data_IF_483181453587
#
_entry.id   IF_483181453587
#
_cell.length_a   1.000
_cell.length_b   1.000
_cell.length_c   1.000
_cell.angle_alpha   90.00
_cell.angle_beta   90.00
_cell.angle_gamma   90.00
#
_symmetry.space_group_name_H-M   'P 1'
#
loop_
_entity.id
_entity.type
_entity.pdbx_description
1 polymer ?
#
# COMPACT_ATOMS: atom_id res chain seq x y z
N UNK A 1 1.29 28.16 -76.42
CA UNK A 1 -0.37 26.96 -77.03
C UNK A 1 -0.29 26.12 -75.79
N UNK A 2 -1.90 25.74 -74.99
CA UNK A 2 -1.81 24.77 -74.29
C UNK A 2 -1.17 24.65 -72.28
N UNK A 3 -1.81 24.84 -71.65
CA UNK A 3 -2.91 24.49 -70.83
C UNK A 3 -2.44 22.60 -70.73
N UNK A 4 -2.59 22.01 -69.55
CA UNK A 4 -2.32 22.64 -68.06
C UNK A 4 -4.05 21.55 -67.47
N UNK A 5 -2.99 20.96 -66.43
CA UNK A 5 -3.95 20.52 -65.32
C UNK A 5 -3.74 19.56 -64.31
N UNK A 6 -4.81 19.70 -62.92
CA UNK A 6 -4.25 18.80 -61.79
C UNK A 6 -5.66 17.58 -61.60
N UNK A 7 -4.96 16.70 -61.25
CA UNK A 7 -5.71 15.91 -60.63
C UNK A 7 -4.99 14.72 -59.43
N UNK A 8 -6.08 14.50 -58.06
CA UNK A 8 -4.86 13.49 -56.93
C UNK A 8 -5.54 11.84 -57.64
N UNK A 9 -5.23 11.00 -56.47
CA UNK A 9 -5.81 9.51 -56.42
C UNK A 9 -3.85 9.19 -55.30
N UNK A 10 -5.57 8.69 -53.96
CA UNK A 10 -5.06 7.75 -53.24
C UNK A 10 -5.60 6.27 -53.44
N UNK A 11 -4.75 5.23 -52.35
CA UNK A 11 -5.05 4.22 -52.14
C UNK A 11 -4.70 3.80 -50.37
N UNK A 12 -5.44 3.03 -49.79
CA UNK A 12 -5.92 2.78 -48.73
C UNK A 12 -5.24 1.42 -49.09
N UNK A 13 -4.57 0.87 -48.42
CA UNK A 13 -4.44 -0.83 -48.16
C UNK A 13 -4.28 -1.27 -46.73
N UNK A 14 -5.20 -2.28 -46.79
CA UNK A 14 -6.00 -2.75 -45.23
C UNK A 14 -4.75 -3.43 -44.86
N UNK A 15 -4.36 -3.92 -43.83
CA UNK A 15 -3.98 -5.01 -42.75
C UNK A 15 -4.38 -4.70 -41.13
N UNK A 16 -5.80 -5.31 -41.56
CA UNK A 16 -6.45 -5.65 -39.98
C UNK A 16 -7.41 -6.28 -40.12
N UNK A 17 -7.24 -7.67 -39.49
CA UNK A 17 -8.48 -8.57 -39.36
C UNK A 17 -7.81 -9.86 -38.54
N UNK A 18 -6.88 -10.28 -39.10
CA UNK A 18 -6.38 -11.90 -39.30
C UNK A 18 -5.86 -12.20 -37.94
N UNK A 19 -5.19 -11.49 -37.93
CA UNK A 19 -3.92 -11.82 -36.00
C UNK A 19 -4.21 -11.36 -34.76
N UNK A 20 -5.64 -10.45 -34.95
CA UNK A 20 -6.24 -9.70 -33.65
C UNK A 20 -7.33 -11.06 -33.24
N UNK A 21 -7.62 -11.71 -33.75
CA UNK A 21 -8.26 -13.05 -33.54
C UNK A 21 -7.68 -13.93 -33.07
N UNK A 22 -6.02 -14.86 -33.15
CA UNK A 22 -5.25 -15.32 -33.07
C UNK A 22 -5.21 -15.69 -32.28
N UNK A 23 -4.84 -13.70 -31.12
CA UNK A 23 -4.20 -13.53 -29.59
C UNK A 23 -5.76 -13.60 -28.69
N UNK A 24 -6.25 -13.31 -28.82
CA UNK A 24 -8.02 -13.76 -28.05
C UNK A 24 -7.79 -14.90 -27.91
N UNK A 25 -8.15 -15.93 -29.13
CA UNK A 25 -8.10 -17.43 -28.57
C UNK A 25 -7.30 -18.14 -27.76
N UNK A 26 -6.19 -17.30 -27.68
CA UNK A 26 -4.86 -18.02 -26.77
C UNK A 26 -4.95 -17.57 -25.12
N UNK A 27 -5.74 -16.23 -25.18
CA UNK A 27 -5.90 -16.12 -23.72
C UNK A 27 -7.08 -16.71 -23.31
N UNK A 28 -8.30 -16.82 -23.64
CA UNK A 28 -9.28 -17.87 -23.35
C UNK A 28 -8.96 -19.01 -22.98
N UNK A 29 -8.25 -19.41 -23.40
CA UNK A 29 -7.91 -20.98 -23.17
C UNK A 29 -6.33 -21.34 -21.76
N UNK A 30 -6.42 -19.83 -21.60
CA UNK A 30 -5.76 -19.93 -20.28
C UNK A 30 -6.83 -19.63 -19.40
N UNK A 31 -7.69 -19.18 -19.57
CA UNK A 31 -8.68 -18.86 -18.00
C UNK A 31 -9.57 -19.72 -17.93
N UNK A 32 -9.67 -20.87 -18.68
CA UNK A 32 -10.39 -22.33 -18.22
C UNK A 32 -9.46 -23.39 -17.15
N UNK A 33 -8.06 -22.46 -17.20
CA UNK A 33 -7.17 -23.69 -16.07
C UNK A 33 -6.42 -23.67 -15.42
N UNK A 34 -6.63 -22.70 -14.10
CA UNK A 34 -6.41 -22.80 -13.13
C UNK A 34 -7.27 -22.75 -12.14
N UNK A 35 -7.82 -24.31 -11.46
CA UNK A 35 -8.35 -23.80 -10.17
C UNK A 35 -8.19 -25.97 -9.81
N UNK A 36 -7.03 -26.38 -9.07
CA UNK A 36 -7.62 -27.63 -8.27
C UNK A 36 -8.10 -27.82 -7.11
N UNK A 37 -8.74 -27.99 -6.62
CA UNK A 37 -9.78 -28.03 -5.37
C UNK A 37 -9.79 -29.78 -5.44
N UNK A 38 -8.61 -30.38 -4.85
CA UNK A 38 -8.38 -32.11 -4.00
C UNK A 38 -8.36 -32.01 -2.64
N UNK A 39 -9.06 -31.49 -1.40
CA UNK A 39 -9.24 -32.18 -0.02
C UNK A 39 -9.13 -33.74 -0.30
N UNK A 40 -7.93 -34.13 0.43
CA UNK A 40 -8.11 -36.26 0.33
C UNK A 40 -7.87 -35.96 1.53
N UNK A 41 -8.89 -36.62 2.70
CA UNK A 41 -8.67 -36.31 4.12
C UNK A 41 -8.74 -37.57 3.28
N UNK A 42 -7.73 -38.55 5.45
CA UNK A 42 -7.56 -39.95 5.76
C UNK A 42 -7.91 -40.22 6.85
N UNK A 43 -9.38 -40.86 6.91
CA UNK A 43 -9.42 -41.86 8.23
C UNK A 43 -9.21 -41.69 9.49
N UNK A 44 -9.85 -42.15 10.39
CA UNK A 44 -10.09 -42.90 11.57
C UNK A 44 -11.30 -42.30 12.51
N UNK A 45 -11.92 -43.59 12.82
CA UNK A 45 -13.25 -43.90 13.26
C UNK A 45 -12.96 -44.54 14.39
N UNK A 46 -13.61 -44.12 15.76
CA UNK A 46 -13.88 -45.29 16.40
C UNK A 46 -14.83 -44.61 17.62
N UNK A 47 -16.33 -45.64 18.07
CA UNK A 47 -17.21 -45.61 18.52
C UNK A 47 -17.23 -46.20 20.02
N UNK A 48 -17.46 -45.50 20.67
CA UNK A 48 -18.43 -45.80 22.04
C UNK A 48 -19.44 -44.71 23.06
N UNK A 49 -20.66 -44.60 22.81
CA UNK A 49 -21.04 -44.95 23.42
C UNK A 49 -21.84 -44.51 25.09
N UNK A 50 -23.02 -44.02 25.12
CA UNK A 50 -23.98 -43.85 26.20
C UNK A 50 -23.91 -43.44 27.49
N UNK A 51 -24.43 -42.49 27.77
CA UNK A 51 -25.66 -42.08 29.04
C UNK A 51 -25.69 -41.06 29.96
N UNK A 52 -26.75 -40.74 30.52
CA UNK A 52 -27.03 -40.14 31.76
C UNK A 52 -26.00 -39.45 32.60
N UNK A 53 -26.76 -38.30 33.26
CA UNK A 53 -27.96 -37.79 33.99
C UNK A 53 -27.80 -36.50 34.08
N UNK A 54 -29.42 -36.38 34.79
CA UNK A 54 -29.76 -34.96 35.18
C UNK A 54 -30.32 -34.78 37.09
N UNK A 55 -29.08 -33.56 37.81
CA UNK A 55 -29.71 -33.64 38.60
C UNK A 55 -29.09 -32.52 39.40
N UNK A 56 -29.55 -31.47 40.40
CA UNK A 56 -29.93 -30.52 41.26
C UNK A 56 -29.03 -30.71 42.69
N UNK A 57 -28.38 -29.74 42.61
CA UNK A 57 -28.36 -28.08 43.57
C UNK A 57 -28.25 -29.03 45.58
N UNK A 58 -27.89 -28.14 46.34
CA UNK A 58 -26.71 -27.91 47.59
C UNK A 58 -27.17 -28.22 48.98
N UNK A 59 -26.92 -27.60 49.56
CA UNK A 59 -25.45 -26.60 50.50
C UNK A 59 -24.66 -27.26 51.50
N UNK A 60 -23.81 -26.45 51.89
CA UNK A 60 -24.09 -26.09 53.07
C UNK A 60 -22.56 -25.36 53.93
N UNK A 61 -22.55 -24.69 54.44
CA UNK A 61 -21.68 -23.64 55.25
C UNK A 61 -20.16 -23.94 55.82
N UNK A 62 -18.97 -23.03 55.92
CA UNK A 62 -18.88 -22.66 57.14
C UNK A 62 -17.65 -20.82 56.80
N UNK A 63 -17.89 -19.65 57.49
CA UNK A 63 -17.85 -19.21 58.88
C UNK A 63 -16.41 -18.74 58.89
N UNK A 64 -15.82 -18.12 58.85
CA UNK A 64 -16.23 -16.43 59.97
C UNK A 64 -15.18 -15.65 59.71
N UNK A 65 -16.26 -14.29 59.51
CA UNK A 65 -15.73 -12.98 60.15
C UNK A 65 -14.23 -12.29 59.35
N UNK A 66 -14.30 -10.82 59.36
CA UNK A 66 -14.74 -9.85 60.04
C UNK A 66 -15.35 -8.36 58.96
N UNK A 67 -16.44 -7.52 58.63
CA UNK A 67 -16.53 -6.45 59.74
C UNK A 67 -15.50 -5.23 59.33
N UNK A 68 -16.45 -4.30 58.98
CA UNK A 68 -17.60 -4.13 58.45
C UNK A 68 -16.89 -1.98 57.59
N UNK A 69 -18.12 -1.51 57.58
CA UNK A 69 -19.61 -1.08 57.26
C UNK A 69 -20.19 -0.47 55.77
N UNK A 70 -21.44 0.08 55.90
CA UNK A 70 -22.07 0.84 54.53
C UNK A 70 -22.63 1.87 54.88
N UNK A 71 -23.15 2.41 54.32
CA UNK A 71 -24.24 2.88 53.89
C UNK A 71 -24.76 2.50 52.46
N UNK A 72 -26.02 2.77 52.18
CA UNK A 72 -26.97 1.85 51.04
C UNK A 72 -27.36 2.90 49.99
N UNK A 73 -27.10 3.15 48.51
CA UNK A 73 -28.27 3.54 47.86
C UNK A 73 -28.33 3.02 46.29
N UNK A 74 -29.65 2.20 46.08
CA UNK A 74 -30.26 1.93 45.09
C UNK A 74 -29.74 2.42 43.84
N UNK A 75 -29.77 2.11 42.96
CA UNK A 75 -30.33 2.35 40.84
C UNK A 75 -29.56 1.45 40.24
N UNK A 76 -30.27 1.03 39.29
CA UNK A 76 -29.93 0.77 38.14
C UNK A 76 -28.93 1.36 36.89
N UNK A 77 -28.08 1.29 36.45
CA UNK A 77 -27.36 1.57 35.26
C UNK A 77 -27.41 0.81 34.71
N UNK A 78 -28.01 1.03 33.53
CA UNK A 78 -28.35 0.56 31.91
C UNK A 78 -27.20 1.73 31.07
N UNK A 79 -25.86 1.56 30.69
CA UNK A 79 -25.33 2.05 29.91
C UNK A 79 -25.76 1.94 28.72
N UNK A 80 -26.17 2.94 27.75
CA UNK A 80 -26.79 3.11 26.26
C UNK A 80 -25.49 3.17 25.36
N UNK A 81 -24.92 3.06 24.64
CA UNK A 81 -23.89 3.49 23.76
C UNK A 81 -24.60 4.79 22.80
N UNK A 82 -24.57 5.86 23.57
CA UNK A 82 -24.72 6.56 22.44
C UNK A 82 -23.86 7.22 21.58
N UNK A 83 -23.69 6.66 20.75
CA UNK A 83 -23.02 7.43 19.13
C UNK A 83 -23.82 8.59 18.71
N UNK A 84 -22.73 9.37 18.73
CA UNK A 84 -22.99 10.91 18.29
C UNK A 84 -21.54 11.47 18.44
N UNK A 85 -20.62 11.59 17.49
CA UNK A 85 -19.89 12.16 16.52
C UNK A 85 -20.64 13.18 15.84
N UNK A 86 -20.79 14.49 15.90
CA UNK A 86 -21.52 15.40 15.33
C UNK A 86 -20.01 15.92 14.63
N UNK A 87 -19.39 15.89 13.63
CA UNK A 87 -18.24 16.61 13.53
C UNK A 87 -19.14 17.90 12.56
N UNK A 88 -18.73 18.95 13.36
CA UNK A 88 -19.00 20.24 12.63
C UNK A 88 -17.23 20.32 11.46
N UNK A 89 -17.63 19.84 10.06
CA UNK A 89 -17.05 20.29 9.31
C UNK A 89 -17.44 21.52 9.21
N UNK A 90 -16.39 22.50 9.49
CA UNK A 90 -15.90 23.67 9.58
C UNK A 90 -15.35 23.94 8.20
N UNK A 91 -16.40 24.65 6.73
CA UNK A 91 -16.13 24.69 5.95
C UNK A 91 -15.25 26.12 5.66
N UNK A 92 -14.16 25.99 5.82
CA UNK A 92 -13.08 27.30 5.85
C UNK A 92 -12.54 26.94 4.11
N UNK A 93 -13.63 27.89 3.46
CA UNK A 93 -13.82 28.35 2.31
C UNK A 93 -11.90 28.53 1.63
N UNK A 94 -11.51 27.69 0.46
CA UNK A 94 -10.75 28.25 -0.66
C UNK A 94 -9.03 27.97 -0.15
N UNK A 95 -8.90 27.02 0.07
CA UNK A 95 -7.51 25.98 -0.48
C UNK A 95 -7.70 25.36 -1.30
N UNK A 96 -7.63 25.70 -2.61
CA UNK A 96 -7.43 24.72 -3.98
C UNK A 96 -6.31 23.40 -3.71
N UNK A 97 -6.58 22.28 -2.76
CA UNK A 97 -5.91 21.63 -2.26
C UNK A 97 -5.54 20.56 -3.78
N UNK A 98 -4.11 20.49 -4.12
CA UNK A 98 -3.58 20.01 -5.11
C UNK A 98 -4.00 18.67 -4.94
N UNK A 99 -4.05 17.91 -6.56
CA UNK A 99 -4.14 16.58 -6.96
C UNK A 99 -3.14 15.87 -5.77
N UNK A 100 -1.77 16.35 -5.99
CA UNK A 100 -0.63 15.89 -5.66
C UNK A 100 -0.54 15.98 -3.88
N UNK A 101 -1.15 16.54 -3.18
CA UNK A 101 -1.06 16.90 -1.68
C UNK A 101 -2.67 15.96 -1.47
N UNK A 102 -3.57 16.24 -2.14
CA UNK A 102 -4.80 15.19 -1.87
C UNK A 102 -3.99 13.95 -1.97
N UNK A 103 -3.69 13.27 -2.80
CA UNK A 103 -2.81 12.14 -3.11
C UNK A 103 -1.87 12.09 -1.78
N UNK A 104 -1.15 12.83 -1.60
CA UNK A 104 -0.56 12.26 -0.39
C UNK A 104 -0.91 12.23 0.67
N UNK A 105 -2.11 12.74 1.09
CA UNK A 105 -2.78 12.49 2.54
C UNK A 105 -3.80 11.73 2.37
N UNK A 106 -3.80 10.91 1.53
CA UNK A 106 -4.86 9.71 1.57
C UNK A 106 -4.38 8.66 2.19
N UNK A 107 -5.16 8.05 3.44
CA UNK A 107 -5.06 7.10 3.97
C UNK A 107 -4.06 6.04 3.51
N UNK A 108 -2.65 5.66 3.57
CA UNK A 108 -2.37 4.53 3.37
C UNK A 108 -0.84 5.30 2.18
N UNK A 109 -1.46 6.34 2.01
CA UNK A 109 -0.22 7.00 1.06
C UNK A 109 0.68 8.01 1.86
N UNK A 110 1.10 7.48 3.43
CA UNK A 110 1.98 8.18 3.97
C UNK A 110 3.27 8.22 3.90
N UNK A 111 3.50 7.34 2.87
CA UNK A 111 5.36 6.72 2.73
C UNK A 111 5.76 7.65 1.44
N UNK A 112 4.85 8.48 0.84
CA UNK A 112 5.15 9.22 -0.07
C UNK A 112 5.46 10.66 0.25
N UNK A 113 6.14 11.30 -0.53
CA UNK A 113 6.74 12.95 -0.40
C UNK A 113 5.80 13.51 -1.77
N UNK A 114 5.36 14.65 -1.63
CA UNK A 114 4.81 15.69 -2.17
C UNK A 114 6.09 15.68 -3.49
N UNK A 115 5.61 15.67 -4.90
CA UNK A 115 7.05 15.73 -5.86
C UNK A 115 6.49 17.42 -6.39
N UNK A 116 7.63 18.15 -6.63
CA UNK A 116 7.55 19.28 -7.06
C UNK A 116 7.19 19.37 -8.65
N UNK A 117 5.97 20.35 -9.16
CA UNK A 117 5.55 20.52 -10.48
C UNK A 117 6.35 20.89 -11.29
N UNK A 118 7.45 21.66 -10.90
CA UNK A 118 9.10 21.57 -11.72
C UNK A 118 9.29 20.35 -12.49
N UNK A 119 9.51 19.54 -11.26
CA UNK A 119 9.97 18.17 -11.96
C UNK A 119 9.31 17.58 -13.01
N UNK A 120 7.72 17.18 -12.78
CA UNK A 120 6.72 16.45 -13.46
C UNK A 120 6.86 17.05 -14.69
N UNK A 121 6.83 18.95 -15.13
CA UNK A 121 6.58 19.61 -16.19
C UNK A 121 8.17 19.14 -17.06
N UNK A 122 9.05 18.89 -16.74
CA UNK A 122 10.19 18.79 -17.40
C UNK A 122 10.02 17.08 -17.84
N UNK A 123 9.55 17.29 -19.29
CA UNK A 123 9.68 15.96 -20.37
C UNK A 123 11.08 15.02 -20.00
N UNK A 124 11.92 15.21 -19.46
CA UNK A 124 13.41 14.53 -19.40
C UNK A 124 13.00 13.60 -18.41
N UNK A 125 12.16 13.99 -17.33
CA UNK A 125 12.48 13.14 -16.27
C UNK A 125 11.30 12.32 -16.46
N UNK A 126 10.04 12.78 -17.50
CA UNK A 126 9.31 11.37 -17.90
C UNK A 126 9.56 10.65 -19.04
N UNK A 127 10.77 10.61 -19.24
CA UNK A 127 10.93 9.89 -20.65
C UNK A 127 10.52 8.25 -19.95
N UNK A 128 9.95 7.89 -21.10
CA UNK A 128 9.63 6.42 -21.38
C UNK A 128 8.40 5.77 -20.20
N UNK A 129 7.70 6.91 -19.73
CA UNK A 129 6.32 6.58 -18.92
C UNK A 129 5.31 6.34 -19.79
N UNK A 130 5.13 7.35 -21.14
CA UNK A 130 4.09 7.06 -21.53
C UNK A 130 3.51 5.81 -22.41
N UNK A 131 4.30 5.10 -22.29
CA UNK A 131 4.55 3.57 -23.27
C UNK A 131 3.89 2.93 -22.08
N UNK A 132 4.04 3.43 -20.65
CA UNK A 132 3.57 2.37 -19.68
C UNK A 132 2.43 2.03 -18.81
N UNK A 133 1.94 3.63 -18.95
CA UNK A 133 0.87 4.36 -18.17
C UNK A 133 -0.37 4.54 -19.45
N UNK A 134 -1.64 4.23 -19.15
CA UNK A 134 -3.15 4.29 -20.32
C UNK A 134 -3.30 5.64 -19.95
N UNK A 135 -4.06 6.15 -21.11
CA UNK A 135 -4.20 7.56 -20.65
C UNK A 135 -3.29 8.54 -20.42
N UNK A 136 -2.02 8.57 -20.70
CA UNK A 136 -1.14 9.10 -19.83
C UNK A 136 -1.57 10.58 -20.22
N UNK A 137 -1.89 11.09 -21.30
CA UNK A 137 -1.89 13.15 -21.29
C UNK A 137 -3.06 13.23 -20.56
N UNK A 138 -4.14 12.23 -20.26
CA UNK A 138 -5.22 12.60 -19.06
C UNK A 138 -4.80 12.26 -17.76
N UNK A 139 -3.69 11.41 -17.74
CA UNK A 139 -3.17 10.97 -16.57
C UNK A 139 -2.26 12.68 -16.06
N UNK A 140 -1.73 12.64 -16.66
CA UNK A 140 -0.57 13.85 -16.49
C UNK A 140 -1.33 15.12 -16.13
N UNK A 141 -2.47 15.39 -16.97
CA UNK A 141 -3.32 16.74 -17.04
C UNK A 141 -3.90 16.39 -15.22
N UNK A 142 -4.41 15.44 -14.87
CA UNK A 142 -5.15 15.74 -13.97
C UNK A 142 -4.24 15.94 -12.04
N UNK A 143 -3.44 14.59 -12.59
CA UNK A 143 -2.01 15.38 -11.64
C UNK A 143 -1.79 16.51 -11.56
N UNK A 144 -1.73 17.79 -12.34
CA UNK A 144 -1.26 19.20 -12.27
C UNK A 144 -2.43 19.82 -12.52
N UNK A 145 -3.38 19.69 -12.18
CA UNK A 145 -4.71 20.01 -12.05
C UNK A 145 -4.97 20.88 -13.25
N UNK A 146 -4.36 20.43 -13.96
CA UNK A 146 -4.43 21.29 -15.48
C UNK A 146 -5.89 21.01 -16.01
N UNK A 147 -7.04 22.09 -16.71
CA UNK A 147 -8.08 21.79 -17.06
C UNK A 147 -8.30 21.21 -18.72
N UNK A 148 -9.19 20.35 -18.10
CA UNK A 148 -8.82 19.39 -19.51
C UNK A 148 -9.35 20.16 -20.85
N UNK A 149 -8.43 19.97 -21.82
CA UNK A 149 -8.01 21.11 -23.06
C UNK A 149 -9.21 20.27 -24.12
N UNK A 150 -9.85 18.92 -23.65
CA UNK A 150 -9.63 18.01 -25.09
C UNK A 150 -11.42 18.14 -24.81
N UNK A 151 -12.53 18.36 -24.28
CA UNK A 151 -13.75 18.44 -24.45
C UNK A 151 -14.49 17.14 -24.64
N UNK A 152 -13.66 16.45 -24.41
CA UNK A 152 -14.37 14.71 -24.36
C UNK A 152 -15.25 14.55 -22.78
N UNK A 153 -16.50 14.35 -23.39
CA UNK A 153 -17.03 13.57 -21.84
C UNK A 153 -17.18 12.30 -21.68
N UNK A 154 -16.16 12.18 -21.03
CA UNK A 154 -16.20 10.87 -20.59
C UNK A 154 -17.18 9.90 -19.98
N UNK A 155 -17.25 8.52 -19.73
CA UNK A 155 -18.04 7.80 -19.26
C UNK A 155 -17.47 7.61 -17.98
N UNK A 156 -18.09 7.71 -16.74
CA UNK A 156 -17.92 7.25 -15.22
C UNK A 156 -16.52 6.32 -14.97
N UNK A 157 -17.04 4.80 -16.06
CA UNK A 157 -16.05 4.11 -16.09
C UNK A 157 -14.95 4.44 -16.82
N UNK A 158 -14.60 5.30 -17.92
CA UNK A 158 -13.27 5.70 -18.02
C UNK A 158 -12.62 6.97 -17.56
N UNK A 159 -13.36 7.56 -16.81
CA UNK A 159 -12.78 8.53 -15.47
C UNK A 159 -12.23 7.56 -14.72
N UNK A 160 -12.66 6.48 -14.22
CA UNK A 160 -12.09 5.92 -13.31
C UNK A 160 -10.48 5.15 -13.27
N UNK A 161 -10.55 4.60 -14.81
CA UNK A 161 -9.37 4.15 -15.46
C UNK A 161 -8.72 5.43 -15.93
N UNK A 162 -8.67 6.53 -16.09
CA UNK A 162 -7.88 7.53 -15.79
C UNK A 162 -7.35 8.23 -14.63
N UNK A 163 -8.21 7.87 -13.87
CA UNK A 163 -7.45 8.54 -11.89
C UNK A 163 -6.88 7.16 -11.93
N UNK A 164 -7.00 6.01 -11.89
CA UNK A 164 -6.04 4.77 -12.00
C UNK A 164 -4.59 4.61 -12.57
N UNK A 165 -4.79 5.37 -13.87
CA UNK A 165 -3.70 5.82 -14.57
C UNK A 165 -3.15 6.62 -13.69
N UNK A 166 -3.52 7.66 -13.30
CA UNK A 166 -2.68 8.93 -12.50
C UNK A 166 -2.13 8.23 -11.01
N UNK A 167 -2.96 7.70 -10.32
CA UNK A 167 -2.12 6.71 -9.13
C UNK A 167 -0.92 6.37 -9.48
N UNK A 168 -1.14 5.34 -11.12
CA UNK A 168 0.09 4.71 -11.11
C UNK A 168 1.32 5.39 -11.84
N UNK A 169 0.91 6.79 -12.75
CA UNK A 169 1.54 7.44 -13.59
C UNK A 169 2.56 8.29 -11.53
N UNK A 170 1.77 9.02 -11.09
CA UNK A 170 2.48 9.61 -10.09
C UNK A 170 3.51 8.65 -8.84
N UNK A 171 3.00 7.30 -8.68
CA UNK A 171 3.93 6.12 -8.15
C UNK A 171 5.44 5.94 -8.99
N UNK A 172 4.84 5.85 -10.31
CA UNK A 172 6.54 6.02 -11.18
C UNK A 172 7.24 7.35 -11.59
N UNK A 173 6.54 8.69 -11.44
CA UNK A 173 7.07 9.57 -10.87
C UNK A 173 7.91 9.93 -10.03
N UNK A 174 7.14 9.20 -8.51
CA UNK A 174 7.66 9.45 -7.23
C UNK A 174 9.16 8.53 -7.25
N UNK A 175 8.77 6.97 -7.86
CA UNK A 175 9.71 6.62 -7.42
C UNK A 175 11.50 6.82 -8.19
N UNK A 176 11.26 7.75 -9.52
CA UNK A 176 12.69 8.13 -9.77
C UNK A 176 12.57 9.88 -9.19
N UNK A 177 11.71 10.80 -8.73
CA UNK A 177 11.77 11.48 -7.69
C UNK A 177 12.74 11.58 -6.58
N UNK A 178 12.67 10.68 -6.05
CA UNK A 178 12.78 10.18 -4.43
C UNK A 178 14.30 9.75 -4.72
N UNK A 179 14.91 9.98 -6.22
CA UNK A 179 16.44 9.35 -6.35
C UNK A 179 17.12 10.70 -6.22
N UNK A 180 16.29 11.97 -6.82
CA UNK A 180 16.86 13.66 -6.96
C UNK A 180 17.13 14.10 -5.04
N UNK A 181 17.92 15.13 -5.36
CA UNK A 181 18.59 16.19 -4.29
C UNK A 181 17.38 16.25 -3.56
N UNK A 182 16.56 16.78 -4.03
CA UNK A 182 15.43 17.65 -3.61
C UNK A 182 14.01 16.21 -3.33
N UNK A 183 14.01 15.21 -3.53
CA UNK A 183 13.22 14.08 -3.46
C UNK A 183 13.87 13.19 -2.46
N UNK A 184 15.30 12.71 -2.37
CA UNK A 184 15.57 12.44 -1.02
C UNK A 184 15.87 13.70 0.28
N UNK A 185 15.74 14.43 0.11
CA UNK A 185 15.53 15.70 1.05
C UNK A 185 14.48 15.90 1.36
N UNK A 186 13.19 15.91 1.01
CA UNK A 186 11.93 15.42 1.34
C UNK A 186 11.85 14.01 2.29
N UNK A 187 12.45 13.07 1.32
CA UNK A 187 12.24 11.62 2.49
C UNK A 187 12.65 11.74 3.99
N UNK A 188 14.26 12.79 3.87
CA UNK A 188 14.75 12.65 4.80
C UNK A 188 14.11 13.29 6.03
N UNK A 189 13.35 14.38 5.55
CA UNK A 189 12.15 14.75 6.84
C UNK A 189 10.86 14.17 7.31
N UNK A 190 10.51 13.08 6.34
CA UNK A 190 9.77 11.87 6.58
C UNK A 190 10.15 11.27 7.83
N UNK A 191 11.74 10.44 7.34
CA UNK A 191 12.28 9.65 8.11
C UNK A 191 12.71 10.01 9.69
N UNK A 192 12.84 11.32 9.67
CA UNK A 192 13.12 11.65 10.72
C UNK A 192 11.95 11.98 11.86
N UNK A 193 10.45 12.12 11.02
CA UNK A 193 9.60 12.26 12.08
C UNK A 193 9.07 10.62 12.34
N UNK A 194 9.59 9.91 11.65
CA UNK A 194 8.97 8.39 11.72
C UNK A 194 7.68 7.59 10.63
N UNK A 195 7.39 8.34 9.47
CA UNK A 195 6.27 8.23 8.81
C UNK A 195 6.84 6.90 8.34
N UNK A 196 7.36 6.44 7.93
CA UNK A 196 7.71 5.11 7.38
C UNK A 196 8.07 4.10 8.40
N UNK A 197 7.55 4.19 9.29
CA UNK A 197 7.46 3.40 10.50
C UNK A 197 8.74 2.57 11.25
N UNK A 198 8.83 1.52 12.08
CA UNK A 198 10.02 1.53 12.59
C UNK A 198 10.20 0.21 12.67
N UNK A 199 11.58 -0.54 12.92
CA UNK A 199 11.79 -2.31 12.73
C UNK A 199 11.23 -2.30 13.49
N UNK A 200 10.17 -4.30 13.31
CA UNK A 200 9.49 -4.90 14.28
C UNK A 200 10.46 -6.13 15.10
N UNK A 201 12.20 -5.64 14.80
CA UNK A 201 12.78 -6.52 15.59
C UNK A 201 13.33 -5.64 16.95
N UNK A 202 12.90 -6.40 18.03
CA UNK A 202 13.08 -5.44 19.42
C UNK A 202 14.27 -4.93 19.61
N UNK A 203 15.56 -6.32 19.46
CA UNK A 203 16.74 -5.51 19.36
C UNK A 203 17.55 -4.50 18.38
N UNK A 204 16.37 -4.11 17.53
CA UNK A 204 16.71 -3.02 16.98
C UNK A 204 16.05 -1.90 17.59
N UNK A 205 15.75 -1.39 18.88
CA UNK A 205 14.93 -0.67 19.69
C UNK A 205 14.06 0.46 18.83
N UNK A 206 13.64 -0.03 17.84
CA UNK A 206 12.15 1.03 17.02
C UNK A 206 12.79 1.65 16.35
N UNK A 207 14.35 0.98 15.64
CA UNK A 207 15.21 2.31 14.41
C UNK A 207 14.40 2.50 13.78
N UNK A 208 13.98 3.88 13.31
CA UNK A 208 13.29 4.12 12.08
C UNK A 208 13.06 3.46 10.69
N UNK A 209 12.47 3.02 9.93
CA UNK A 209 12.82 2.52 8.35
C UNK A 209 12.83 3.05 6.87
N UNK A 210 12.96 2.66 6.03
CA UNK A 210 13.01 3.45 4.58
C UNK A 210 11.87 2.27 4.10
N UNK A 211 11.05 3.25 3.18
CA UNK A 211 10.31 2.37 2.18
C UNK A 211 10.63 1.79 1.44
N UNK A 212 10.76 0.78 0.59
CA UNK A 212 11.54 -0.24 -0.27
C UNK A 212 10.73 -1.34 -1.24
N UNK A 213 10.78 -0.93 -2.34
CA UNK A 213 10.07 -2.31 -3.33
C UNK A 213 11.06 -3.20 -3.43
N UNK A 214 10.88 -4.70 -4.07
CA UNK A 214 11.44 -5.69 -4.05
C UNK A 214 11.69 -6.02 -5.55
N UNK A 215 10.72 -5.08 -6.18
CA UNK A 215 10.82 -4.80 -7.95
C UNK A 215 10.56 -3.54 -7.90
N UNK A 216 11.31 -3.10 -9.74
CA UNK A 216 11.02 -1.84 -10.03
C UNK A 216 10.01 -2.00 -11.04
N UNK A 217 9.29 -3.29 -11.73
CA UNK A 217 8.38 -3.52 -12.14
C UNK A 217 7.15 -3.16 -11.31
N UNK A 218 6.06 -2.80 -11.72
CA UNK A 218 4.97 -2.35 -11.61
C UNK A 218 3.68 -4.00 -11.22
N UNK A 219 3.11 -3.75 -10.22
CA UNK A 219 2.46 -4.58 -9.90
C UNK A 219 3.16 -6.39 -9.54
N UNK A 220 4.44 -6.19 -9.14
CA UNK A 220 5.05 -7.05 -9.21
C UNK A 220 5.29 -7.83 -7.41
N UNK A 221 4.68 -6.65 -6.33
CA UNK A 221 5.23 -6.59 -5.17
C UNK A 221 4.72 -5.18 -4.93
N UNK A 222 4.13 -5.48 -3.64
CA UNK A 222 3.79 -4.00 -2.77
C UNK A 222 4.85 -3.07 -2.00
N UNK A 223 4.92 -2.63 -1.24
CA UNK A 223 5.93 -1.97 -0.81
C UNK A 223 6.50 -2.53 0.55
N UNK A 224 7.68 -2.67 1.16
CA UNK A 224 8.19 -2.53 2.22
C UNK A 224 8.34 -1.51 2.86
N UNK A 225 9.21 -1.92 4.31
CA UNK A 225 10.44 -1.26 4.71
C UNK A 225 11.45 -1.98 5.30
N UNK A 226 12.27 -1.22 4.62
CA UNK A 226 13.94 -1.79 5.03
C UNK A 226 14.69 -0.99 6.72
N UNK A 227 14.93 -2.13 7.32
CA UNK A 227 15.97 -1.13 8.64
C UNK A 227 17.36 -1.50 8.06
N UNK A 228 17.85 -0.09 8.28
CA UNK A 228 19.40 0.48 8.49
C UNK A 228 19.90 -0.26 9.72
N UNK A 229 19.57 -1.14 10.48
CA UNK A 229 20.31 -1.44 12.22
C UNK A 229 20.30 -3.14 12.02
N UNK A 230 19.54 -3.81 11.14
CA UNK A 230 19.46 -5.06 11.06
C UNK A 230 19.55 -5.78 9.44
N UNK A 231 19.86 -4.57 8.19
CA UNK A 231 19.94 -4.65 6.98
C UNK A 231 19.18 -5.69 6.44
N UNK A 232 17.90 -5.57 6.83
CA UNK A 232 16.22 -6.63 6.69
C UNK A 232 15.45 -6.00 6.37
N UNK A 233 14.60 -6.46 5.55
CA UNK A 233 13.06 -5.86 4.90
C UNK A 233 11.95 -6.59 5.70
N UNK A 234 11.15 -5.71 6.14
CA UNK A 234 9.88 -6.18 6.72
C UNK A 234 8.48 -5.96 5.86
N UNK A 235 7.51 -6.18 6.15
CA UNK A 235 5.97 -5.66 5.97
C UNK A 235 5.99 -4.72 7.02
N UNK A 236 4.91 -3.38 6.26
CA UNK A 236 4.29 -2.21 6.74
C UNK A 236 3.64 -3.12 8.03
N UNK A 237 3.29 -2.02 9.14
CA UNK A 237 2.06 -2.61 9.92
C UNK A 237 1.27 -2.00 9.86
N UNK A 238 0.81 -0.99 8.76
CA UNK A 238 -0.69 -0.53 8.51
C UNK A 238 -0.78 -1.81 7.18
N UNK A 239 -2.24 -2.29 7.58
CA UNK A 239 -2.62 -2.76 5.94
C UNK A 239 -3.12 -2.26 5.48
N UNK A 240 -3.00 -0.66 5.29
CA UNK A 240 -3.41 0.37 4.35
C UNK A 240 -2.17 0.61 3.72
N UNK A 241 -0.82 0.88 4.14
CA UNK A 241 0.37 0.99 3.68
C UNK A 241 0.82 -0.20 2.71
N UNK A 242 0.45 -1.59 3.29
CA UNK A 242 0.44 -2.70 2.70
C UNK A 242 0.01 -2.87 1.18
N UNK A 243 -0.92 -2.22 0.87
CA UNK A 243 -1.30 -2.28 -0.69
C UNK A 243 -0.50 -1.19 -1.62
N UNK A 244 0.05 -0.42 -0.94
CA UNK A 244 0.81 0.40 -2.15
C UNK A 244 1.83 -0.14 -2.90
N UNK A 245 1.73 -0.01 -4.41
CA UNK A 245 3.00 -1.06 -5.43
C UNK A 245 4.55 -0.14 -4.51
N UNK A 246 5.65 -1.46 -4.33
CA UNK A 246 6.71 -1.16 -4.09
C UNK A 246 7.45 -0.51 -4.97
N UNK A 247 7.25 -0.40 -6.61
CA UNK A 247 7.82 0.09 -8.03
C UNK A 247 8.22 1.45 -7.94
N UNK A 248 6.92 1.98 -6.86
CA UNK A 248 6.50 3.50 -6.22
C UNK A 248 7.76 3.93 -5.58
N UNK A 249 8.76 3.05 -5.06
CA UNK A 249 9.91 3.41 -4.18
C UNK A 249 10.80 2.90 -4.95
N UNK A 250 10.74 1.78 -5.83
CA UNK A 250 12.07 1.37 -6.36
C UNK A 250 12.90 0.43 -5.11
N UNK A 251 13.77 -0.05 -5.90
CA UNK A 251 14.88 -1.07 -5.27
C UNK A 251 15.94 -0.37 -4.41
N UNK A 252 16.43 1.04 -5.27
CA UNK A 252 17.31 1.59 -4.71
C UNK A 252 17.36 2.52 -3.85
N UNK A 253 16.64 3.47 -3.57
CA UNK A 253 16.24 4.19 -2.49
C UNK A 253 17.17 4.45 -1.81
N UNK A 254 16.52 2.88 -0.74
CA UNK A 254 17.49 3.07 0.80
C UNK A 254 18.72 2.99 1.13
N UNK A 255 19.36 2.34 -0.46
CA UNK A 255 20.36 2.23 -0.40
C UNK A 255 21.26 3.15 -0.97
N UNK A 256 20.60 4.43 -1.83
CA UNK A 256 21.28 5.72 -2.28
C UNK A 256 21.21 6.89 -1.14
N UNK A 257 20.05 6.98 -0.52
CA UNK A 257 19.76 7.40 0.34
C UNK A 257 20.78 7.38 1.94
N UNK A 258 21.25 5.94 2.31
CA UNK A 258 22.01 5.86 3.45
C UNK A 258 23.39 6.09 2.91
N UNK A 259 23.85 6.04 1.39
CA UNK A 259 25.13 6.55 0.90
C UNK A 259 25.11 8.20 0.90
N UNK A 260 24.21 8.74 0.43
CA UNK A 260 24.05 10.78 0.92
C UNK A 260 24.15 10.84 2.57
N UNK A 261 23.16 10.26 3.49
CA UNK A 261 23.14 11.02 4.82
C UNK A 261 24.15 9.35 6.13
N UNK A 262 25.42 9.13 5.35
CA UNK A 262 26.29 8.04 6.10
C UNK A 262 25.82 8.10 7.23
N UNK A 263 26.34 9.46 8.02
CA UNK A 263 26.08 9.82 9.36
C UNK A 263 24.55 9.32 10.05
N UNK A 264 23.69 9.08 9.15
CA UNK A 264 22.30 8.57 10.46
C UNK A 264 22.81 6.59 9.93
N UNK A 265 23.33 6.13 9.20
CA UNK A 265 24.02 4.30 9.31
C UNK A 265 23.99 4.37 11.01
N UNK A 266 22.49 3.23 11.47
CA UNK A 266 23.37 2.93 12.72
C UNK A 266 24.15 2.07 12.86
N UNK A 267 24.77 1.80 13.54
CA UNK A 267 25.35 0.80 14.51
C UNK A 267 24.53 -0.27 14.69
N UNK A 268 25.14 -1.56 14.14
CA UNK A 268 24.95 -2.96 14.00
C UNK A 268 24.18 -3.19 15.38
N UNK A 269 23.04 -4.07 15.62
CA UNK A 269 22.43 -4.81 16.54
C UNK A 269 23.68 -5.27 17.33
N UNK A 270 24.14 -5.19 18.59
CA UNK A 270 25.18 -6.23 19.51
C UNK A 270 24.24 -6.95 20.27
N UNK A 271 23.23 -7.66 20.15
CA UNK A 271 22.20 -8.26 20.91
C UNK A 271 21.64 -9.39 19.99
N UNK A 272 21.15 -10.29 20.06
CA UNK A 272 20.05 -11.21 19.46
C UNK A 272 19.59 -12.12 20.10
N UNK A 273 18.27 -12.73 20.27
CA UNK A 273 17.68 -13.34 21.15
C UNK A 273 17.98 -15.02 21.00
N UNK A 274 17.97 -15.04 22.78
CA UNK A 274 18.68 -16.34 23.06
C UNK A 274 17.85 -17.23 23.47
N UNK A 275 17.33 -17.82 22.71
CA UNK A 275 16.28 -19.02 23.26
C UNK A 275 16.70 -19.81 24.14
N UNK A 276 15.67 -19.96 25.11
CA UNK A 276 16.17 -20.26 26.55
C UNK A 276 14.95 -21.50 27.17
N UNK A 277 15.06 -22.64 27.56
CA UNK A 277 14.25 -23.21 28.14
C UNK A 277 14.36 -23.70 29.90
N UNK A 278 14.04 -23.32 30.36
CA UNK A 278 14.04 -23.08 32.20
C UNK A 278 15.04 -22.58 32.35
N UNK A 279 15.58 -21.74 31.89
CA UNK A 279 17.19 -20.90 31.63
C UNK A 279 17.96 -21.19 31.24
N UNK A 280 18.17 -22.19 30.81
CA UNK A 280 19.08 -23.05 30.33
C UNK A 280 19.11 -22.14 28.34
N UNK A 281 20.10 -22.33 27.96
CA UNK A 281 20.58 -21.91 26.36
C UNK A 281 20.30 -23.42 25.20
N UNK A 282 19.26 -23.06 24.61
CA UNK A 282 19.00 -23.77 23.49
C UNK A 282 20.56 -23.91 22.10
N UNK A 283 20.95 -25.22 22.49
CA UNK A 283 21.74 -25.67 21.33
C UNK A 283 21.02 -25.73 19.87
N UNK A 284 22.48 -25.05 19.22
CA UNK A 284 21.83 -25.19 17.67
C UNK A 284 22.04 -26.75 16.83
N UNK A 285 21.12 -26.80 16.12
CA UNK A 285 21.19 -28.44 15.38
C UNK A 285 22.60 -27.95 14.92
#
# INVERSE_FOLDING_TARGET
MYRGERAAGGSKGEVGSVDRKRINEALDKQLERSSPSTSRAINGKDKSSQSLQMGKHPPDHYRDSCSASLPKANASGDESETDSEESDVSGSDGDDTSWISWFCNLRGNEFFCEVDDDYIQDDFNLCGLSSQVPYYDYALDLILDVESSHGDMFTEEQNELVESAAEMLYGLIHSRYILTGKGIAAMLDKYKNYDFGRCPRVYCCGQPCLPVGQSDIPRSSTVKIYCPRCEDIFYPRSKYQGNTDGAYFGTTFPSLFLMTYQHLKPQKATQSYVPRVFGFKIHKP
#
